data_IF_046400801174
#
_entry.id   IF_046400801174
#
_cell.length_a   1.000
_cell.length_b   1.000
_cell.length_c   1.000
_cell.angle_alpha   90.00
_cell.angle_beta   90.00
_cell.angle_gamma   90.00
#
_symmetry.space_group_name_H-M   'P 1'
#
loop_
_entity.id
_entity.type
_entity.pdbx_description
1 polymer ?
#
# COMPACT_ATOMS: atom_id res chain seq x y z
N UNK A 1 25.01 -18.16 24.61
CA UNK A 1 24.23 -17.70 23.89
C UNK A 1 23.16 -16.66 24.22
N UNK A 2 23.28 -15.58 23.99
CA UNK A 2 22.20 -14.31 24.38
C UNK A 2 21.21 -13.94 23.60
N UNK A 3 20.11 -13.83 23.99
CA UNK A 3 19.02 -13.02 23.37
C UNK A 3 18.39 -11.98 24.20
N UNK A 4 18.42 -10.71 23.95
CA UNK A 4 18.18 -9.74 24.53
C UNK A 4 16.80 -8.97 23.71
N UNK A 5 16.34 -8.24 24.92
CA UNK A 5 14.65 -8.09 25.01
C UNK A 5 14.43 -7.60 23.76
N UNK A 6 13.17 -7.27 23.27
CA UNK A 6 12.63 -6.18 22.11
C UNK A 6 12.73 -5.02 22.41
N UNK A 7 13.68 -3.90 20.86
CA UNK A 7 13.61 -2.83 21.07
C UNK A 7 12.76 -2.33 20.77
N UNK A 8 11.77 -1.46 21.08
CA UNK A 8 11.05 -0.53 20.31
C UNK A 8 11.48 -0.16 18.67
N UNK A 9 10.33 -0.92 17.94
CA UNK A 9 10.30 -0.35 16.49
C UNK A 9 10.29 1.23 16.46
N UNK A 10 11.35 1.65 15.37
CA UNK A 10 12.20 2.83 15.80
C UNK A 10 10.82 3.34 14.26
N UNK A 11 11.31 4.91 14.27
CA UNK A 11 10.51 5.73 13.29
C UNK A 11 10.58 4.96 11.61
N UNK A 12 11.36 4.24 11.51
CA UNK A 12 12.16 3.85 10.12
C UNK A 12 11.16 2.35 10.26
N UNK A 13 10.68 1.63 11.36
CA UNK A 13 10.48 0.55 11.40
C UNK A 13 8.84 0.74 11.42
N UNK A 14 7.91 1.80 11.53
CA UNK A 14 7.30 2.40 11.81
C UNK A 14 6.78 3.00 10.12
N UNK A 15 8.01 3.22 9.44
CA UNK A 15 7.49 3.67 7.95
C UNK A 15 8.03 2.85 6.96
N UNK A 16 8.65 1.31 7.53
CA UNK A 16 8.51 0.98 6.75
C UNK A 16 7.21 -0.23 6.58
N UNK A 17 6.59 -0.42 7.64
CA UNK A 17 5.42 -1.02 8.31
C UNK A 17 4.18 -0.16 6.95
N UNK A 18 4.07 0.88 7.33
CA UNK A 18 2.98 2.03 6.47
C UNK A 18 3.31 1.77 4.89
N UNK A 19 4.98 1.68 4.72
CA UNK A 19 5.45 1.22 3.53
C UNK A 19 4.45 -0.22 2.89
N UNK A 20 5.09 -1.02 3.85
CA UNK A 20 4.25 -2.53 3.81
C UNK A 20 2.31 -2.54 3.18
N UNK A 21 1.81 -1.65 4.28
CA UNK A 21 0.23 -1.24 4.23
C UNK A 21 -0.15 -0.65 3.06
N UNK A 22 0.44 -0.07 2.21
CA UNK A 22 0.34 0.70 0.58
C UNK A 22 0.95 -0.33 -0.18
N UNK A 23 1.68 -1.34 -0.40
CA UNK A 23 1.13 -2.74 -1.00
C UNK A 23 0.49 -3.47 -1.39
N UNK A 24 -0.71 -3.37 -0.46
CA UNK A 24 -2.37 -3.77 -0.65
C UNK A 24 -2.15 -5.31 -0.48
N UNK A 25 -1.71 -5.57 0.95
CA UNK A 25 -1.85 -7.07 1.61
C UNK A 25 -2.70 -7.62 1.34
N UNK A 26 -4.18 -7.19 1.19
CA UNK A 26 -6.24 -7.88 1.69
C UNK A 26 -7.19 -7.63 0.99
N UNK A 27 -6.77 -7.74 -0.48
CA UNK A 27 -7.93 -7.48 -1.05
C UNK A 27 -8.65 -8.56 -2.01
N UNK A 28 -8.11 -10.17 -1.77
CA UNK A 28 -8.63 -11.27 -2.31
C UNK A 28 -10.26 -12.13 -1.79
N UNK A 29 -10.86 -11.76 -1.12
CA UNK A 29 -12.00 -11.92 -0.58
C UNK A 29 -13.13 -11.52 -1.21
N UNK A 30 -13.69 -11.03 -2.13
CA UNK A 30 -14.63 -10.31 -2.99
C UNK A 30 -15.15 -11.05 -4.46
N UNK A 31 -13.64 -11.92 -4.76
CA UNK A 31 -13.34 -12.16 -6.51
C UNK A 31 -14.38 -12.91 -6.87
N UNK A 32 -14.82 -13.85 -6.35
CA UNK A 32 -15.28 -14.86 -7.09
C UNK A 32 -16.99 -14.76 -7.33
N UNK A 33 -17.60 -13.60 -6.65
CA UNK A 33 -19.25 -13.88 -6.45
C UNK A 33 -19.53 -12.72 -7.52
N UNK A 34 -18.16 -11.55 -7.48
CA UNK A 34 -18.68 -10.60 -8.18
C UNK A 34 -18.12 -10.27 -9.62
N UNK A 35 -17.26 -10.74 -9.85
CA UNK A 35 -16.23 -11.08 -11.04
C UNK A 35 -16.99 -11.67 -12.32
N UNK A 36 -18.40 -11.84 -12.17
CA UNK A 36 -18.68 -12.88 -13.03
C UNK A 36 -19.95 -11.44 -13.65
N UNK A 37 -20.57 -10.76 -12.76
CA UNK A 37 -21.10 -8.98 -13.38
C UNK A 37 -20.27 -7.84 -13.35
N UNK A 38 -19.01 -7.92 -12.96
CA UNK A 38 -18.04 -6.64 -13.16
C UNK A 38 -17.64 -6.92 -14.65
N UNK A 39 -17.32 -6.01 -15.72
CA UNK A 39 -16.89 -6.21 -16.77
C UNK A 39 -15.13 -5.85 -16.62
N UNK A 40 -14.72 -7.23 -16.76
CA UNK A 40 -13.34 -6.89 -16.26
C UNK A 40 -12.29 -5.62 -16.84
N UNK A 41 -12.94 -5.12 -17.89
CA UNK A 41 -12.23 -3.87 -18.16
C UNK A 41 -11.95 -2.53 -17.34
N UNK A 42 -13.64 -2.91 -16.17
CA UNK A 42 -13.50 -1.23 -15.36
C UNK A 42 -12.89 -1.95 -14.47
N UNK A 43 -12.56 -3.32 -14.20
CA UNK A 43 -11.61 -3.82 -12.60
C UNK A 43 -10.27 -3.30 -13.02
N UNK A 44 -9.77 -3.41 -14.75
CA UNK A 44 -8.20 -3.12 -15.28
C UNK A 44 -8.28 -1.61 -14.86
N UNK A 45 -9.10 -0.61 -15.81
CA UNK A 45 -8.81 0.77 -15.19
C UNK A 45 -9.30 1.37 -14.23
N UNK A 46 -10.25 0.65 -13.07
CA UNK A 46 -9.59 1.01 -11.79
C UNK A 46 -8.57 0.99 -10.89
N UNK A 47 -8.09 -0.59 -11.32
CA UNK A 47 -6.78 -0.68 -10.91
C UNK A 47 -5.32 0.42 -11.03
N UNK A 48 -5.36 0.76 -12.38
CA UNK A 48 -4.49 1.44 -13.10
C UNK A 48 -4.91 2.66 -12.10
N UNK A 49 -6.19 3.32 -12.18
CA UNK A 49 -6.40 4.96 -12.15
C UNK A 49 -5.67 4.81 -10.38
N UNK A 50 -6.33 3.82 -9.38
CA UNK A 50 -6.17 3.83 -8.05
C UNK A 50 -4.54 3.53 -7.93
N UNK A 51 -4.43 2.48 -8.94
CA UNK A 51 -2.19 2.74 -8.41
C UNK A 51 -1.22 3.74 -8.45
N UNK A 52 -2.17 4.78 -10.07
CA UNK A 52 -1.36 6.51 -10.35
C UNK A 52 -2.20 7.32 -9.47
N UNK A 53 -3.05 6.99 -8.70
CA UNK A 53 -2.98 8.31 -7.64
C UNK A 53 -2.25 7.35 -6.58
N UNK A 54 -2.70 6.50 -6.48
CA UNK A 54 -1.89 6.02 -4.92
C UNK A 54 -0.35 6.75 -5.17
N UNK A 55 0.33 6.16 -5.96
CA UNK A 55 2.04 6.76 -6.18
C UNK A 55 2.25 8.04 -6.47
N UNK A 56 1.30 9.01 -7.15
CA UNK A 56 1.14 10.40 -7.21
C UNK A 56 1.04 11.14 -5.70
N UNK A 57 0.06 10.59 -4.73
CA UNK A 57 -0.06 11.37 -3.36
C UNK A 57 1.37 10.83 -2.62
N UNK A 58 1.85 9.21 -2.63
CA UNK A 58 3.26 9.39 -2.15
C UNK A 58 4.36 10.46 -2.81
N UNK A 59 4.49 10.55 -4.38
CA UNK A 59 5.64 11.54 -4.56
C UNK A 59 5.02 13.31 -3.96
N UNK A 60 3.81 13.08 -4.08
CA UNK A 60 3.73 14.74 -3.05
C UNK A 60 3.67 14.60 -2.14
N UNK A 61 3.09 13.82 -0.84
CA UNK A 61 3.76 13.79 0.39
C UNK A 61 5.38 13.48 0.65
N UNK A 62 6.00 12.94 -0.04
CA UNK A 62 7.48 13.03 0.10
C UNK A 62 8.10 14.35 -0.43
N UNK A 63 7.76 14.82 -1.20
CA UNK A 63 8.34 16.69 -1.78
C UNK A 63 7.68 17.55 -0.99
N UNK A 64 7.06 17.00 -0.13
CA UNK A 64 6.09 18.09 0.72
C UNK A 64 7.14 17.93 2.09
N UNK A 65 7.27 16.46 2.55
CA UNK A 65 8.41 16.20 3.96
C UNK A 65 9.74 16.70 3.89
N UNK A 66 10.48 16.28 2.47
CA UNK A 66 11.56 16.76 1.86
C UNK A 66 12.21 18.02 1.27
N UNK A 67 12.06 19.46 2.39
CA UNK A 67 12.59 20.50 1.80
C UNK A 67 13.87 20.33 1.14
N UNK A 68 13.75 20.82 -0.46
CA UNK A 68 15.22 20.48 -1.50
C UNK A 68 16.23 22.02 -0.61
#
# INVERSE_FOLDING_TARGET
MMAGAPERAGFLATMRAVLWSFVGVRKRRDYQDDARSLDPRAVIVAGILGGLIFVLSLVMVVSWVVPG
#
